data_IF_665069096891
#
_entry.id   IF_665069096891
#
_cell.length_a   1.000
_cell.length_b   1.000
_cell.length_c   1.000
_cell.angle_alpha   90.00
_cell.angle_beta   90.00
_cell.angle_gamma   90.00
#
_symmetry.space_group_name_H-M   'P 1'
#
loop_
_entity.id
_entity.type
_entity.pdbx_description
1 polymer ?
#
# COMPACT_ATOMS: atom_id res chain seq x y z
N UNK A 1 11.38 -13.40 4.41
CA UNK A 1 10.99 -14.51 5.16
C UNK A 1 11.98 -15.30 5.86
N UNK A 2 11.60 -16.32 6.80
CA UNK A 2 12.38 -17.04 7.60
C UNK A 2 13.39 -17.69 6.91
N UNK A 3 12.22 -18.59 6.30
CA UNK A 3 12.60 -19.77 5.17
C UNK A 3 13.47 -19.65 4.14
N UNK A 4 13.37 -18.41 3.42
CA UNK A 4 14.50 -17.44 2.44
C UNK A 4 15.50 -16.93 2.95
N UNK A 5 15.79 -16.40 3.84
CA UNK A 5 17.09 -15.87 4.98
C UNK A 5 17.94 -17.24 5.29
N UNK A 6 17.04 -18.31 5.47
CA UNK A 6 17.85 -19.28 5.85
C UNK A 6 18.63 -19.81 4.33
N UNK A 7 17.67 -20.33 3.38
CA UNK A 7 18.17 -20.63 2.53
C UNK A 7 19.57 -19.94 1.74
N UNK A 8 19.05 -18.36 1.67
CA UNK A 8 20.36 -17.44 1.81
C UNK A 8 21.54 -17.67 2.43
N UNK A 9 21.41 -17.83 3.74
CA UNK A 9 22.74 -18.48 4.85
C UNK A 9 23.49 -19.67 4.39
N UNK A 10 22.33 -20.48 3.47
CA UNK A 10 22.68 -22.27 3.87
C UNK A 10 23.66 -22.28 1.87
N UNK A 11 23.16 -20.90 1.16
CA UNK A 11 23.79 -20.79 0.07
C UNK A 11 22.66 -21.79 -1.19
N UNK A 12 21.43 -22.17 -0.47
CA UNK A 12 20.27 -22.81 -1.12
C UNK A 12 19.79 -22.17 -2.57
N UNK A 13 19.32 -22.29 -3.37
CA UNK A 13 18.78 -21.79 -3.91
C UNK A 13 17.90 -20.91 -3.96
N UNK A 14 17.23 -19.76 -4.31
CA UNK A 14 16.38 -19.02 -3.93
C UNK A 14 14.93 -19.66 -4.38
N UNK A 15 13.91 -19.00 -3.78
CA UNK A 15 12.78 -19.18 -3.98
C UNK A 15 12.07 -19.89 -5.84
N UNK A 16 12.44 -18.90 -6.15
CA UNK A 16 12.17 -18.43 -7.37
C UNK A 16 12.76 -19.57 -8.24
N UNK A 17 14.35 -19.99 -7.82
CA UNK A 17 14.89 -20.99 -8.98
C UNK A 17 14.52 -22.45 -8.71
N UNK A 18 14.42 -22.72 -7.51
CA UNK A 18 13.35 -24.04 -7.00
C UNK A 18 12.06 -23.97 -7.45
N UNK A 19 11.32 -23.52 -7.45
CA UNK A 19 9.73 -22.87 -7.98
C UNK A 19 9.12 -23.51 -7.00
N UNK A 20 7.95 -23.38 -6.98
CA UNK A 20 6.73 -23.62 -5.83
C UNK A 20 6.71 -24.60 -5.21
N UNK A 21 6.64 -25.51 -5.50
CA UNK A 21 6.21 -26.92 -5.29
C UNK A 21 7.04 -27.23 -4.07
N UNK A 22 8.71 -27.11 -4.80
CA UNK A 22 9.56 -27.45 -3.85
C UNK A 22 10.03 -26.57 -2.52
N UNK A 23 9.76 -25.07 -2.85
CA UNK A 23 9.67 -24.15 -2.01
C UNK A 23 8.99 -24.51 -0.76
N UNK A 24 7.64 -24.74 -1.44
CA UNK A 24 6.72 -25.28 -0.02
C UNK A 24 7.17 -26.36 0.84
N UNK A 25 7.49 -27.56 0.15
CA UNK A 25 7.90 -28.10 0.88
C UNK A 25 8.83 -28.36 2.02
N UNK A 26 10.02 -27.62 1.57
CA UNK A 26 10.93 -26.81 2.23
C UNK A 26 10.35 -26.27 3.15
N UNK A 27 9.11 -25.56 3.45
CA UNK A 27 8.74 -24.65 4.51
C UNK A 27 7.93 -25.51 5.34
N UNK A 28 7.70 -26.61 4.71
CA UNK A 28 6.79 -27.60 5.99
C UNK A 28 8.23 -28.58 6.43
N UNK A 29 9.39 -28.77 5.77
CA UNK A 29 10.22 -29.07 6.53
C UNK A 29 10.63 -28.44 7.97
N UNK A 30 11.04 -26.94 7.14
CA UNK A 30 11.62 -26.05 8.18
C UNK A 30 9.89 -26.12 9.29
N UNK A 31 8.88 -26.23 8.76
CA UNK A 31 8.07 -26.37 10.42
C UNK A 31 8.26 -27.27 11.44
N UNK A 32 8.28 -28.39 10.56
CA UNK A 32 8.74 -29.50 11.40
C UNK A 32 9.43 -29.45 12.34
N UNK A 33 11.01 -29.06 11.89
CA UNK A 33 11.76 -28.69 12.76
C UNK A 33 11.56 -27.10 14.21
N UNK A 34 10.50 -26.41 13.55
CA UNK A 34 10.60 -25.38 14.06
C UNK A 34 9.38 -25.60 15.29
N UNK A 35 8.70 -25.78 14.74
CA UNK A 35 7.28 -26.07 15.55
C UNK A 35 7.65 -27.37 16.75
N UNK A 36 8.30 -28.41 16.52
CA UNK A 36 8.74 -29.59 17.77
C UNK A 36 10.11 -28.71 19.04
N UNK A 37 10.40 -27.32 18.40
CA UNK A 37 11.30 -26.94 19.40
C UNK A 37 10.17 -25.80 20.39
N UNK A 38 9.34 -25.24 19.46
CA UNK A 38 8.37 -24.44 20.04
C UNK A 38 7.81 -25.32 21.61
N UNK A 39 6.93 -26.59 20.91
CA UNK A 39 6.46 -26.71 22.15
C UNK A 39 7.25 -28.06 22.98
N UNK A 40 8.19 -28.36 22.60
CA UNK A 40 9.19 -28.77 23.71
C UNK A 40 9.88 -27.44 24.86
N UNK A 41 9.83 -26.35 24.37
CA UNK A 41 10.14 -25.55 25.03
C UNK A 41 8.86 -25.06 26.43
N UNK A 42 7.90 -25.10 25.80
CA UNK A 42 6.82 -24.68 26.38
C UNK A 42 6.00 -25.65 27.23
N UNK A 43 6.68 -27.02 27.27
CA UNK A 43 6.56 -28.29 27.99
C UNK A 43 7.50 -28.14 29.02
N UNK A 44 8.74 -27.66 28.86
CA UNK A 44 9.64 -27.37 29.57
C UNK A 44 9.63 -26.30 30.70
N UNK A 45 8.64 -25.40 30.61
CA UNK A 45 8.39 -24.42 31.29
C UNK A 45 7.39 -24.91 32.15
N UNK A 46 6.73 -25.79 32.01
CA UNK A 46 5.62 -26.64 32.89
C UNK A 46 4.29 -26.24 32.09
N UNK A 47 4.19 -25.40 30.74
CA UNK A 47 2.86 -24.92 30.17
C UNK A 47 2.20 -26.40 30.34
N UNK A 48 0.77 -26.26 31.34
CA UNK A 48 -0.45 -27.34 31.33
C UNK A 48 -1.26 -27.29 30.06
N UNK A 49 -1.03 -27.22 28.98
CA UNK A 49 -1.89 -27.21 27.80
C UNK A 49 -2.65 -28.39 27.62
N UNK A 50 -3.65 -28.15 27.13
CA UNK A 50 -4.18 -29.79 25.96
C UNK A 50 -3.49 -30.29 24.93
N UNK A 51 -2.29 -30.68 24.54
CA UNK A 51 -1.55 -31.46 23.78
C UNK A 51 -2.14 -31.76 22.87
N UNK A 52 -3.27 -32.85 23.00
CA UNK A 52 -3.74 -34.07 22.44
C UNK A 52 -4.89 -33.22 21.40
N UNK A 53 -5.02 -31.62 21.62
CA UNK A 53 -5.98 -30.86 20.51
C UNK A 53 -4.92 -29.73 19.90
N UNK A 54 -3.61 -29.96 19.75
CA UNK A 54 -2.50 -29.06 19.22
C UNK A 54 -3.04 -29.19 17.99
N UNK A 55 -3.30 -27.76 17.31
CA UNK A 55 -3.35 -27.39 16.56
C UNK A 55 -2.46 -26.27 15.61
N UNK A 56 -2.45 -26.61 13.96
CA UNK A 56 -1.46 -25.83 13.31
C UNK A 56 -2.53 -24.84 12.69
N UNK A 57 -2.26 -24.08 11.57
CA UNK A 57 -2.70 -22.71 10.78
C UNK A 57 -3.48 -23.61 9.84
N UNK A 58 -2.55 -24.19 9.29
CA UNK A 58 -2.44 -24.84 7.90
C UNK A 58 -2.86 -26.82 7.80
N UNK A 59 -3.17 -26.97 8.99
CA UNK A 59 -3.71 -28.43 9.24
C UNK A 59 -5.02 -28.63 8.34
N UNK A 60 -5.28 -30.05 8.22
CA UNK A 60 -6.47 -30.26 7.84
C UNK A 60 -8.01 -29.45 7.84
N UNK A 61 -8.29 -29.30 9.31
CA UNK A 61 -9.07 -29.31 10.51
C UNK A 61 -9.21 -27.45 10.27
N UNK A 62 -8.50 -26.68 10.18
CA UNK A 62 -8.52 -24.71 10.52
C UNK A 62 -8.41 -24.82 8.76
N UNK A 63 -7.79 -25.74 7.89
CA UNK A 63 -7.90 -25.42 6.42
C UNK A 63 -9.20 -25.03 6.13
N UNK A 64 -10.01 -26.28 6.42
CA UNK A 64 -11.17 -26.35 5.64
C UNK A 64 -12.62 -25.25 6.77
N UNK A 65 -11.96 -24.90 7.98
CA UNK A 65 -12.35 -23.56 8.35
C UNK A 65 -12.12 -22.76 7.77
N UNK A 66 -11.37 -22.43 7.33
CA UNK A 66 -10.85 -20.84 6.45
C UNK A 66 -11.13 -21.16 5.23
N UNK A 67 -11.78 -21.99 4.50
CA UNK A 67 -12.40 -22.39 3.56
C UNK A 67 -13.81 -21.86 3.51
N UNK A 68 -14.41 -22.91 4.46
CA UNK A 68 -15.58 -22.31 4.86
C UNK A 68 -16.21 -20.95 5.10
N UNK A 69 -15.57 -20.68 5.94
CA UNK A 69 -15.65 -18.67 6.26
C UNK A 69 -15.31 -18.13 5.22
N UNK A 70 -14.36 -18.49 4.28
CA UNK A 70 -14.30 -17.46 2.87
C UNK A 70 -15.65 -17.89 2.39
N UNK A 71 -16.55 -18.79 1.79
CA UNK A 71 -17.43 -18.88 1.24
C UNK A 71 -18.32 -18.16 1.67
N UNK A 72 -18.70 -18.35 2.91
CA UNK A 72 -20.00 -18.22 3.82
C UNK A 72 -19.98 -16.46 3.62
N UNK A 73 -18.72 -15.70 4.03
CA UNK A 73 -18.77 -14.31 3.73
C UNK A 73 -18.90 -13.95 2.59
N UNK A 74 -18.34 -14.41 1.59
CA UNK A 74 -18.48 -14.72 0.05
C UNK A 74 -19.96 -14.41 -0.30
N UNK A 75 -20.88 -15.40 -0.23
CA UNK A 75 -22.12 -15.44 -0.11
C UNK A 75 -23.16 -14.69 0.53
N UNK A 76 -22.57 -14.20 1.12
CA UNK A 76 -23.06 -12.49 2.03
C UNK A 76 -22.83 -11.72 1.83
N UNK A 77 -21.98 -11.36 0.56
CA UNK A 77 -21.28 -9.99 0.03
C UNK A 77 -20.92 -9.13 0.75
N UNK A 78 -20.04 -9.87 1.96
CA UNK A 78 -19.11 -9.67 3.24
C UNK A 78 -17.76 -9.40 2.34
N UNK A 79 -17.11 -10.62 1.42
CA UNK A 79 -16.18 -10.94 0.58
C UNK A 79 -16.11 -10.46 -0.68
N UNK A 80 -15.28 -9.29 -0.76
CA UNK A 80 -15.89 -8.88 -2.89
C UNK A 80 -13.87 -8.79 -3.08
N UNK A 81 -14.02 -8.48 -4.47
CA UNK A 81 -12.64 -7.98 -5.10
C UNK A 81 -13.73 -6.72 -5.71
N UNK A 82 -11.97 -5.96 -5.37
CA UNK A 82 -11.94 -4.78 -5.90
C UNK A 82 -10.78 -3.81 -6.34
N UNK A 83 -10.56 -3.27 -6.88
CA UNK A 83 -9.60 -2.54 -7.61
C UNK A 83 -8.98 -1.51 -6.85
N UNK A 84 -8.55 -1.16 -6.08
CA UNK A 84 -7.66 -0.53 -5.03
C UNK A 84 -6.46 -0.04 -4.61
N UNK A 85 -5.72 0.70 -4.43
CA UNK A 85 -4.48 0.63 -3.58
C UNK A 85 -4.43 -0.12 -2.42
N UNK A 86 -3.22 -0.93 -2.25
CA UNK A 86 -2.83 -1.58 -1.50
C UNK A 86 -1.24 -1.24 -0.77
N UNK A 87 -0.84 -1.30 0.25
CA UNK A 87 0.45 -1.28 0.33
C UNK A 87 1.46 -2.77 0.26
N UNK A 88 1.62 -2.40 -0.76
CA UNK A 88 2.57 -3.41 -1.98
C UNK A 88 4.01 -3.37 -0.80
N UNK A 89 4.88 -4.12 -1.27
CA UNK A 89 6.34 -4.28 -0.81
C UNK A 89 6.82 -5.26 -1.76
N UNK A 90 7.52 -3.82 -2.56
CA UNK A 90 8.47 -4.59 -3.37
C UNK A 90 9.77 -5.37 -3.79
N UNK A 91 10.04 -5.60 -2.03
CA UNK A 91 11.28 -6.37 -1.85
C UNK A 91 10.60 -8.19 -1.54
N UNK A 92 9.31 -8.15 -1.55
CA UNK A 92 8.12 -9.37 -0.48
C UNK A 92 7.53 -10.00 -2.12
N UNK A 93 7.50 -8.18 -2.60
CA UNK A 93 6.18 -8.77 -4.13
C UNK A 93 4.82 -9.36 -3.84
N UNK A 94 4.36 -8.93 -2.56
CA UNK A 94 3.07 -9.00 -1.84
C UNK A 94 2.65 -7.70 -1.40
N UNK A 95 1.23 -7.83 -1.62
CA UNK A 95 0.33 -6.92 -0.54
C UNK A 95 0.52 -7.09 0.78
N UNK A 96 0.35 -6.14 1.90
CA UNK A 96 0.17 -5.91 2.98
C UNK A 96 -0.45 -5.50 3.64
N UNK A 97 -1.36 -5.84 4.87
CA UNK A 97 -1.84 -4.68 5.61
C UNK A 97 -1.74 -3.26 6.05
N UNK A 98 -2.47 -2.66 6.36
CA UNK A 98 -2.15 -1.84 6.87
C UNK A 98 -1.19 -1.64 8.55
N UNK A 99 -1.70 -2.66 9.43
CA UNK A 99 -1.39 -3.46 10.50
C UNK A 99 0.34 -4.08 10.37
N UNK A 100 0.61 -3.91 8.73
CA UNK A 100 1.80 -4.80 8.64
C UNK A 100 3.14 -3.87 7.95
N UNK A 101 2.71 -2.32 8.25
CA UNK A 101 3.27 -1.01 7.81
C UNK A 101 3.49 -0.20 9.19
N UNK A 102 5.42 -0.01 9.62
CA UNK A 102 5.63 0.36 10.39
C UNK A 102 6.28 2.15 9.76
N UNK A 103 5.30 2.97 9.89
CA UNK A 103 6.11 4.76 9.60
C UNK A 103 7.44 4.85 10.39
N UNK A 104 8.40 5.21 9.64
CA UNK A 104 9.72 6.01 10.24
C UNK A 104 9.72 7.23 9.66
N UNK A 105 10.24 7.97 10.58
CA UNK A 105 10.85 9.28 10.35
C UNK A 105 12.23 9.50 9.22
N UNK A 106 12.15 10.06 8.32
CA UNK A 106 13.20 9.95 7.49
C UNK A 106 13.41 11.18 7.20
N UNK A 107 14.94 11.60 7.25
CA UNK A 107 15.21 12.84 5.90
C UNK A 107 15.44 13.30 4.70
N UNK A 108 14.43 13.57 3.97
CA UNK A 108 14.05 13.40 2.61
C UNK A 108 14.01 15.70 2.52
N UNK A 109 13.77 15.21 1.32
CA UNK A 109 13.15 16.82 1.00
C UNK A 109 11.66 16.73 0.14
N UNK A 110 11.43 18.53 0.39
CA UNK A 110 10.78 18.49 -0.48
C UNK A 110 11.06 19.40 -2.25
N UNK A 111 10.36 18.84 -2.81
CA UNK A 111 10.93 19.74 -4.26
C UNK A 111 9.46 20.38 -4.79
N UNK A 112 9.76 21.40 -5.10
CA UNK A 112 9.05 22.99 -5.84
C UNK A 112 9.17 22.60 -7.59
N UNK A 113 8.08 22.40 -8.22
CA UNK A 113 8.15 22.25 -9.26
C UNK A 113 7.53 22.88 -9.88
N UNK A 114 7.42 23.61 -11.19
CA UNK A 114 6.82 24.56 -11.77
C UNK A 114 6.12 23.51 -12.98
N UNK A 115 4.75 23.84 -13.07
CA UNK A 115 3.84 23.28 -13.64
C UNK A 115 3.21 24.48 -15.05
N UNK A 116 3.56 24.42 -16.11
CA UNK A 116 2.96 25.04 -16.97
C UNK A 116 1.71 25.74 -17.58
N UNK A 117 1.03 26.26 -17.40
CA UNK A 117 -0.36 26.42 -17.65
C UNK A 117 -0.27 26.43 -18.85
N UNK A 118 -1.11 25.39 -19.98
CA UNK A 118 -1.30 24.70 -21.42
C UNK A 118 -1.84 26.29 -22.41
N UNK A 119 -2.52 27.32 -21.71
CA UNK A 119 -3.42 28.27 -21.97
C UNK A 119 -2.86 29.20 -22.25
N UNK A 120 -1.36 29.09 -21.01
CA UNK A 120 -0.61 30.90 -20.74
C UNK A 120 0.38 30.45 -20.86
N UNK A 121 1.33 30.72 -21.73
CA UNK A 121 3.22 30.36 -21.89
C UNK A 121 3.47 31.43 -20.80
N UNK A 122 4.59 30.79 -20.14
CA UNK A 122 5.01 31.59 -19.43
C UNK A 122 4.14 31.59 -17.75
N UNK A 123 3.13 31.55 -17.42
CA UNK A 123 2.38 31.06 -16.31
C UNK A 123 2.90 29.70 -15.67
N UNK A 124 2.73 29.82 -14.49
CA UNK A 124 2.63 28.33 -14.12
C UNK A 124 2.15 28.13 -13.00
N UNK A 125 1.99 26.88 -12.57
CA UNK A 125 1.84 26.47 -10.78
C UNK A 125 2.70 26.07 -9.89
N UNK A 126 2.91 26.01 -9.21
CA UNK A 126 4.39 25.82 -8.37
C UNK A 126 3.26 24.50 -7.30
N UNK A 127 3.49 23.54 -7.41
CA UNK A 127 3.13 22.11 -6.68
C UNK A 127 4.45 21.51 -5.78
N UNK A 128 4.31 21.56 -4.58
CA UNK A 128 5.28 20.85 -3.73
C UNK A 128 5.15 19.22 -4.06
N UNK A 129 6.40 18.63 -3.59
CA UNK A 129 6.20 17.08 -3.17
C UNK A 129 7.61 16.29 -2.89
N UNK A 130 7.57 15.27 -1.92
CA UNK A 130 8.49 14.31 -1.26
C UNK A 130 8.72 13.07 -2.55
N UNK A 131 7.80 13.08 -3.32
CA UNK A 131 7.88 11.99 -4.59
C UNK A 131 8.24 12.44 -6.10
N UNK A 132 9.08 13.13 -6.67
CA UNK A 132 9.18 13.39 -7.85
C UNK A 132 8.54 12.29 -8.85
N UNK A 133 9.47 11.32 -8.88
CA UNK A 133 9.15 9.99 -9.93
C UNK A 133 7.68 10.12 -9.87
N UNK A 134 7.06 10.23 -8.62
CA UNK A 134 5.17 9.54 -9.10
C UNK A 134 4.47 10.69 -9.86
N UNK A 135 5.66 12.03 -10.12
CA UNK A 135 4.84 13.14 -11.10
C UNK A 135 4.28 12.74 -12.35
N UNK A 136 4.97 11.70 -12.60
CA UNK A 136 4.71 10.72 -14.28
C UNK A 136 3.42 10.73 -14.79
N UNK A 137 2.64 10.24 -12.92
CA UNK A 137 1.50 9.70 -13.02
C UNK A 137 0.39 10.64 -12.53
N UNK A 138 0.69 12.12 -13.00
CA UNK A 138 -0.05 12.77 -12.25
C UNK A 138 -1.12 13.21 -13.16
N UNK A 139 -2.17 13.06 -12.91
CA UNK A 139 -4.06 13.14 -13.49
C UNK A 139 -4.71 14.36 -13.26
N UNK A 140 -4.14 15.10 -12.10
CA UNK A 140 -4.53 16.06 -12.00
C UNK A 140 -3.41 17.71 -10.79
N UNK A 141 -4.03 19.03 -10.35
CA UNK A 141 -3.56 19.49 -9.42
C UNK A 141 -4.64 20.16 -9.08
N UNK A 142 -4.75 20.04 -7.75
CA UNK A 142 -5.41 20.39 -6.57
C UNK A 142 -5.15 21.47 -5.69
N UNK A 143 -5.93 22.05 -5.76
CA UNK A 143 -6.27 23.60 -4.96
C UNK A 143 -7.08 23.74 -3.82
N UNK A 144 -6.85 23.98 -2.74
CA UNK A 144 -8.29 24.61 -2.05
C UNK A 144 -9.11 25.34 -2.62
N UNK A 145 -10.67 25.44 -2.57
CA UNK A 145 -11.61 26.09 -3.15
C UNK A 145 -11.67 27.66 -2.33
N UNK A 146 -11.12 27.42 -1.28
CA UNK A 146 -11.13 29.06 -0.42
C UNK A 146 -9.41 29.67 -0.99
N UNK A 147 -8.70 29.08 -1.37
CA UNK A 147 -7.26 29.60 -1.43
C UNK A 147 -7.91 30.74 -2.81
N UNK A 148 -7.74 32.19 -2.58
CA UNK A 148 -7.65 33.08 -3.58
C UNK A 148 -6.71 33.39 -5.00
N UNK A 149 -5.33 32.87 -4.42
CA UNK A 149 -4.20 32.00 -5.18
C UNK A 149 -4.65 31.49 -6.65
N UNK A 150 -5.78 30.64 -6.54
CA UNK A 150 -5.78 29.43 -7.69
C UNK A 150 -7.30 29.67 -8.04
N UNK A 151 -8.13 30.47 -7.25
CA UNK A 151 -9.91 30.33 -7.60
C UNK A 151 -9.96 30.80 -9.12
N UNK A 152 -9.03 31.78 -10.40
CA UNK A 152 -8.85 31.56 -11.47
C UNK A 152 -8.31 30.81 -12.12
N UNK A 153 -7.46 29.84 -11.29
CA UNK A 153 -7.27 28.51 -12.34
C UNK A 153 -7.68 27.43 -12.04
N UNK A 154 -8.95 27.24 -11.31
CA UNK A 154 -9.58 26.04 -11.52
C UNK A 154 -10.27 25.64 -12.66
N UNK A 155 -9.84 24.97 -13.08
CA UNK A 155 -10.69 24.50 -14.58
C UNK A 155 -9.85 24.70 -15.68
N UNK A 156 -9.03 25.10 -15.33
CA UNK A 156 -7.97 25.20 -16.52
C UNK A 156 -7.28 23.71 -16.45
N UNK A 157 -6.11 23.79 -17.57
CA UNK A 157 -5.11 22.83 -18.02
C UNK A 157 -4.09 23.32 -17.42
N UNK A 158 -2.66 22.36 -16.62
CA UNK A 158 -1.34 22.33 -16.97
C UNK A 158 -1.00 21.67 -17.78
N UNK A 159 0.26 21.65 -18.40
CA UNK A 159 1.02 20.78 -19.14
C UNK A 159 2.03 19.96 -18.04
N UNK A 160 1.87 18.39 -17.91
CA UNK A 160 2.76 17.90 -17.15
C UNK A 160 3.83 17.56 -17.67
N UNK A 161 4.77 18.46 -16.83
CA UNK A 161 6.48 18.12 -17.74
C UNK A 161 7.10 17.06 -17.73
N UNK A 162 7.74 16.61 -18.67
CA UNK A 162 8.67 15.58 -18.73
C UNK A 162 7.51 14.68 -19.74
N UNK A 163 6.05 14.66 -19.11
CA UNK A 163 5.24 13.54 -19.98
C UNK A 163 4.70 14.70 -21.30
N UNK A 164 4.38 15.71 -21.08
CA UNK A 164 3.39 16.48 -22.14
C UNK A 164 1.96 16.13 -21.94
N UNK A 165 1.36 15.61 -21.27
CA UNK A 165 0.15 15.10 -20.94
C UNK A 165 -0.90 16.77 -20.48
N UNK A 166 -2.06 17.29 -20.79
CA UNK A 166 -2.87 18.18 -19.68
C UNK A 166 -3.33 17.60 -19.23
N UNK A 167 -3.52 18.10 -17.68
CA UNK A 167 -3.79 17.61 -16.42
C UNK A 167 -4.58 18.83 -16.11
N UNK A 168 -5.80 18.57 -15.65
CA UNK A 168 -6.89 19.61 -15.25
C UNK A 168 -6.29 19.91 -13.97
N UNK A 169 -6.72 21.55 -13.50
CA UNK A 169 -6.38 21.75 -12.18
C UNK A 169 -8.22 21.87 -11.41
N UNK A 170 -8.29 20.87 -10.29
CA UNK A 170 -9.78 20.45 -9.60
C UNK A 170 -9.29 21.42 -8.42
N UNK A 171 -10.41 21.94 -7.52
CA UNK A 171 -10.90 22.40 -6.39
C UNK A 171 -11.46 21.03 -5.64
N UNK A 172 -10.25 21.00 -4.56
CA UNK A 172 -10.84 19.59 -3.70
C UNK A 172 -10.13 20.18 -1.96
N UNK A 173 -10.76 20.30 -1.09
CA UNK A 173 -10.33 20.65 0.26
C UNK A 173 -9.48 19.47 0.68
N UNK A 174 -8.95 18.57 -0.04
CA UNK A 174 -7.67 18.13 0.48
C UNK A 174 -6.58 18.87 0.42
N UNK A 175 -6.14 19.56 -0.35
CA UNK A 175 -5.07 20.50 -0.57
C UNK A 175 -5.48 21.64 0.64
N UNK A 176 -3.88 21.69 1.04
CA UNK A 176 -4.12 23.08 2.22
C UNK A 176 -3.29 23.82 1.91
N UNK A 177 -4.50 25.11 2.03
CA UNK A 177 -3.03 26.51 1.55
C UNK A 177 -2.09 26.63 2.45
N UNK A 178 -2.16 26.03 3.56
CA UNK A 178 -0.97 26.77 4.47
C UNK A 178 0.26 25.51 4.26
N UNK A 179 0.19 24.20 3.35
CA UNK A 179 0.89 23.58 3.17
C UNK A 179 1.91 23.82 2.25
N UNK A 180 3.43 23.69 2.04
CA UNK A 180 4.15 23.64 0.39
C UNK A 180 3.39 25.50 -0.26
N UNK A 181 2.52 25.05 -0.94
CA UNK A 181 2.18 25.88 -1.78
C UNK A 181 0.64 26.66 -2.17
N UNK A 182 -0.15 25.31 -1.30
CA UNK A 182 -1.16 25.17 -1.46
C UNK A 182 -1.58 24.89 -2.76
N UNK A 183 -1.30 24.06 -3.22
CA UNK A 183 -0.63 23.26 -4.62
C UNK A 183 -0.48 21.89 -4.82
N UNK A 184 -1.15 20.75 -4.56
CA UNK A 184 -0.93 19.45 -4.82
C UNK A 184 -0.99 18.40 -6.16
N UNK A 185 0.29 18.18 -6.36
CA UNK A 185 0.20 16.92 -7.61
C UNK A 185 -1.03 15.82 -6.93
N UNK A 186 -1.85 15.33 -8.24
CA UNK A 186 -2.11 14.57 -7.53
C UNK A 186 -1.96 13.37 -8.53
N UNK A 187 -1.54 12.00 -7.84
CA UNK A 187 -1.20 11.14 -8.41
C UNK A 187 -2.20 9.81 -7.65
N UNK A 188 -3.25 9.25 -8.63
CA UNK A 188 -4.28 8.74 -7.66
C UNK A 188 -3.41 7.01 -7.95
N UNK A 189 -2.81 6.76 -8.67
CA UNK A 189 -2.19 5.40 -8.31
C UNK A 189 -1.36 5.14 -7.49
N UNK A 190 -0.49 6.23 -6.62
CA UNK A 190 0.23 5.59 -5.87
C UNK A 190 0.09 6.54 -4.44
N UNK A 191 -0.82 7.38 -4.50
CA UNK A 191 -0.70 7.48 -2.78
C UNK A 191 -2.60 7.29 -2.54
N UNK A 192 -2.59 7.18 -0.94
CA UNK A 192 -3.60 6.96 -0.90
C UNK A 192 -5.02 8.21 -0.87
N UNK A 193 -4.14 9.23 -0.73
CA UNK A 193 -5.18 10.36 -0.07
C UNK A 193 -5.23 10.69 -1.99
N UNK A 194 -4.20 11.05 -2.20
CA UNK A 194 -4.95 11.45 -3.65
C UNK A 194 -5.43 9.96 -5.12
N UNK A 195 -5.59 8.89 -4.23
CA UNK A 195 -6.63 7.80 -4.63
C UNK A 195 -8.04 8.77 -4.44
N UNK A 196 -8.34 8.98 -3.25
CA UNK A 196 -9.70 9.30 -2.59
C UNK A 196 -10.13 10.57 -4.04
N UNK A 197 -9.16 11.77 -3.76
CA UNK A 197 -9.35 13.06 -4.71
C UNK A 197 -9.75 12.40 -5.74
N UNK A 198 -8.92 11.39 -6.66
CA UNK A 198 -8.98 11.10 -8.03
C UNK A 198 -10.47 10.29 -7.94
N UNK A 199 -10.87 9.84 -7.04
CA UNK A 199 -12.25 9.03 -7.19
C UNK A 199 -13.31 10.10 -7.22
N UNK A 200 -13.41 11.31 -5.83
CA UNK A 200 -14.26 12.59 -6.28
C UNK A 200 -14.60 13.05 -7.19
N UNK A 201 -12.82 13.35 -8.20
CA UNK A 201 -13.38 13.97 -9.79
C UNK A 201 -12.68 13.21 -10.92
N UNK A 202 -13.76 12.04 -10.77
CA UNK A 202 -13.43 10.83 -12.09
C UNK A 202 -11.76 11.13 -12.76
N UNK A 203 -11.05 11.06 -12.12
CA UNK A 203 -9.91 11.28 -12.25
C UNK A 203 -9.19 10.24 -13.00
N UNK A 204 -8.34 9.90 -13.74
CA UNK A 204 -7.69 8.75 -14.66
C UNK A 204 -6.62 8.45 -13.58
N UNK A 205 -6.50 6.99 -13.42
CA UNK A 205 -5.39 6.62 -12.90
C UNK A 205 -4.46 5.94 -13.15
N UNK A 206 -3.45 6.73 -13.48
CA UNK A 206 -1.90 5.65 -14.23
C UNK A 206 -0.80 5.32 -13.47
N UNK A 207 -1.04 4.20 -13.38
CA UNK A 207 0.08 2.99 -12.07
C UNK A 207 1.24 3.11 -13.42
N UNK A 208 2.12 3.85 -12.81
CA UNK A 208 3.46 3.79 -13.91
C UNK A 208 4.60 2.80 -13.44
N UNK A 209 4.51 2.44 -12.12
CA UNK A 209 5.12 1.20 -11.30
C UNK A 209 5.06 0.38 -11.85
N UNK A 210 6.23 -1.25 -12.00
CA UNK A 210 5.93 -2.64 -11.89
C UNK A 210 6.25 -3.08 -10.48
N UNK A 211 5.99 -4.36 -10.93
CA UNK A 211 5.89 -4.85 -8.93
C UNK A 211 7.29 -4.91 -8.55
N UNK A 212 8.39 -4.71 -9.05
CA UNK A 212 9.88 -4.27 -8.39
C UNK A 212 9.62 -3.21 -8.13
N UNK A 213 9.12 -2.08 -8.45
CA UNK A 213 8.74 -0.50 -8.22
C UNK A 213 10.13 -0.02 -9.14
N UNK A 214 10.18 -0.45 -10.46
CA UNK A 214 10.56 -0.01 -11.43
C UNK A 214 9.54 1.22 -12.54
N UNK A 215 9.55 1.94 -13.13
CA UNK A 215 9.14 2.62 -14.23
C UNK A 215 8.52 1.79 -15.14
N UNK A 216 7.19 2.18 -15.44
CA UNK A 216 6.85 0.84 -16.27
C UNK A 216 6.26 1.57 -17.52
N UNK A 217 5.89 0.92 -19.30
CA UNK A 217 5.01 1.72 -19.93
C UNK A 217 4.24 2.58 -20.53
N UNK A 218 4.01 3.04 -18.93
CA UNK A 218 3.07 4.17 -18.97
C UNK A 218 4.22 5.61 -18.76
N UNK A 219 5.11 5.19 -18.64
CA UNK A 219 6.04 6.96 -18.57
C UNK A 219 6.78 7.23 -20.14
N UNK A 220 7.27 8.15 -19.97
CA UNK A 220 8.55 8.32 -21.44
C UNK A 220 9.68 7.34 -21.68
N UNK A 221 10.15 7.45 -22.78
CA UNK A 221 10.70 5.97 -23.15
C UNK A 221 11.50 6.09 -22.23
N UNK A 222 12.47 7.33 -22.15
CA UNK A 222 13.81 7.35 -21.56
C UNK A 222 13.48 7.09 -20.05
N UNK A 223 12.84 6.85 -18.67
CA UNK A 223 12.62 6.33 -18.11
C UNK A 223 11.97 5.43 -17.76
N UNK A 224 12.02 4.46 -18.83
CA UNK A 224 11.40 3.01 -18.17
C UNK A 224 12.33 1.83 -17.89
N UNK A 225 12.16 1.12 -16.93
CA UNK A 225 13.00 0.17 -16.27
C UNK A 225 13.83 0.66 -15.20
N UNK A 226 13.73 2.05 -15.29
CA UNK A 226 14.62 2.63 -14.02
C UNK A 226 14.04 2.29 -12.47
N UNK A 227 14.79 2.17 -11.91
CA UNK A 227 14.25 2.29 -10.67
C UNK A 227 13.55 2.95 -9.73
N UNK A 228 12.98 3.06 -9.06
CA UNK A 228 12.39 4.85 -8.39
C UNK A 228 13.35 5.72 -7.80
N UNK A 229 13.93 5.37 -7.29
CA UNK A 229 15.25 6.14 -6.84
C UNK A 229 15.91 7.25 -7.82
N UNK A 230 16.79 6.03 -8.85
CA UNK A 230 17.10 6.12 -9.55
C UNK A 230 16.55 7.17 -10.74
N UNK A 231 15.01 6.88 -11.05
CA UNK A 231 13.96 7.64 -11.62
C UNK A 231 13.80 9.14 -11.20
N UNK A 232 14.00 9.08 -9.40
CA UNK A 232 13.70 10.38 -9.20
C UNK A 232 14.97 11.34 -9.34
N UNK A 233 16.27 10.79 -9.03
CA UNK A 233 17.27 11.55 -9.31
C UNK A 233 17.48 11.74 -10.31
N UNK A 234 16.66 11.54 -11.75
CA UNK A 234 17.13 11.79 -12.75
C UNK A 234 15.87 12.94 -13.41
N UNK A 235 14.72 12.52 -12.96
CA UNK A 235 13.92 13.17 -13.37
C UNK A 235 13.97 14.88 -12.26
N UNK A 236 14.53 15.00 -11.10
CA UNK A 236 14.71 16.36 -10.47
C UNK A 236 16.04 16.96 -11.52
N UNK A 237 17.24 16.22 -11.75
CA UNK A 237 18.22 16.81 -13.24
C UNK A 237 17.46 17.23 -14.42
N UNK A 238 16.46 16.59 -14.58
CA UNK A 238 15.63 17.12 -15.81
C UNK A 238 15.15 18.05 -15.95
N UNK A 239 14.01 18.42 -14.77
CA UNK A 239 13.79 19.85 -14.68
C UNK A 239 14.22 20.78 -14.28
N UNK A 240 15.25 20.43 -13.70
CA UNK A 240 16.07 21.54 -13.67
C UNK A 240 16.77 21.95 -14.51
N UNK A 241 17.76 21.43 -15.51
CA UNK A 241 17.95 21.42 -16.75
C UNK A 241 16.92 22.30 -17.55
N UNK A 242 15.52 22.15 -17.57
CA UNK A 242 14.46 22.28 -17.93
C UNK A 242 14.17 24.07 -17.27
N UNK A 243 15.25 24.17 -16.27
CA UNK A 243 14.51 25.86 -15.65
C UNK A 243 13.14 25.66 -14.79
N UNK A 244 12.89 23.95 -14.60
CA UNK A 244 11.21 23.81 -13.79
C UNK A 244 11.26 23.27 -11.91
N UNK A 245 12.57 23.31 -12.13
CA UNK A 245 13.21 23.23 -10.64
C UNK A 245 12.89 24.47 -9.98
N UNK A 246 12.20 25.08 -8.81
CA UNK A 246 12.31 26.17 -8.39
C UNK A 246 12.97 26.56 -6.98
N UNK A 247 12.58 25.58 -6.14
CA UNK A 247 13.40 25.28 -5.13
C UNK A 247 13.57 23.74 -4.41
N UNK A 248 14.42 23.51 -3.53
CA UNK A 248 14.54 21.88 -2.63
C UNK A 248 14.64 22.42 -1.05
N UNK A 249 13.82 22.04 -0.52
CA UNK A 249 13.56 22.04 0.95
C UNK A 249 14.02 20.79 1.42
N UNK A 250 14.95 21.00 2.75
CA UNK A 250 15.12 19.84 3.47
C UNK A 250 13.74 19.29 4.45
N UNK A 251 13.54 18.36 4.54
CA UNK A 251 12.15 18.30 4.74
C UNK A 251 12.16 16.33 5.60
N UNK A 252 11.56 16.46 6.86
CA UNK A 252 11.75 15.49 8.30
C UNK A 252 10.27 14.99 7.26
N UNK A 253 10.01 14.05 7.15
CA UNK A 253 8.61 13.25 6.78
C UNK A 253 8.43 11.93 6.94
N UNK A 254 7.14 11.05 7.41
CA UNK A 254 7.23 9.31 8.16
C UNK A 254 7.15 8.95 6.39
N UNK A 255 7.80 8.10 6.24
CA UNK A 255 7.80 6.73 5.20
C UNK A 255 7.23 5.94 5.92
N UNK A 256 6.34 5.08 5.17
CA UNK A 256 5.78 3.58 5.15
C UNK A 256 6.76 2.85 5.25
N UNK A 257 7.28 2.16 5.99
CA UNK A 257 7.59 0.31 6.20
C UNK A 257 7.39 -0.79 5.93
N UNK A 258 7.81 -1.51 5.42
CA UNK A 258 7.44 -3.24 5.72
C UNK A 258 7.68 -3.71 6.90
N UNK A 259 7.29 -4.06 8.26
CA UNK A 259 7.54 -4.73 9.47
C UNK A 259 8.93 -5.90 9.11
N UNK A 260 8.37 -6.57 7.89
CA UNK A 260 9.59 -7.88 7.92
C UNK A 260 10.49 -7.97 7.08
N UNK A 261 10.49 -6.86 6.04
CA UNK A 261 11.03 -6.68 4.88
C UNK A 261 12.23 -5.30 5.38
N UNK A 262 11.64 -4.47 5.88
CA UNK A 262 12.17 -3.55 6.21
C UNK A 262 12.66 -2.17 5.01
N UNK A 263 11.75 -2.53 4.12
CA UNK A 263 12.03 -1.89 3.12
C UNK A 263 10.58 -1.06 2.43
N UNK A 264 10.68 0.71 2.01
CA UNK A 264 9.46 1.18 1.46
C UNK A 264 8.72 0.60 1.19
N UNK A 265 7.44 1.27 1.29
CA UNK A 265 5.95 0.27 0.79
C UNK A 265 5.81 1.17 -0.11
N UNK A 266 5.21 0.65 -0.98
CA UNK A 266 4.06 1.35 -2.49
C UNK A 266 3.00 1.22 -2.00
N UNK A 267 1.80 2.41 -2.31
CA UNK A 267 0.71 2.61 -2.85
C UNK A 267 0.71 1.87 -4.00
N UNK A 268 0.00 0.73 -4.17
CA UNK A 268 0.15 0.07 -5.96
C UNK A 268 -1.48 0.15 -6.01
N UNK A 269 -1.97 0.18 -7.38
CA UNK A 269 -3.43 -0.11 -7.46
C UNK A 269 -3.07 -1.44 -8.35
N UNK A 270 -4.02 -2.55 -7.26
CA UNK A 270 -4.26 -3.94 -7.98
C UNK A 270 -5.43 -4.91 -7.17
N UNK A 271 -5.85 -5.53 -8.58
CA UNK A 271 -7.32 -5.92 -8.41
C UNK A 271 -6.89 -6.96 -6.71
N UNK A 272 -7.62 -6.86 -5.69
CA UNK A 272 -7.60 -8.25 -4.61
C UNK A 272 -8.48 -8.06 -4.13
N UNK A 273 -8.88 -9.10 -2.90
CA UNK A 273 -9.98 -9.37 -2.32
C UNK A 273 -9.86 -8.69 -0.81
N UNK A 274 -11.02 -8.31 -0.56
CA UNK A 274 -11.62 -7.93 0.47
C UNK A 274 -12.27 -7.86 1.44
N UNK A 275 -12.52 -7.51 2.63
CA UNK A 275 -13.60 -8.30 3.60
C UNK A 275 -14.45 -6.46 3.94
N UNK A 276 -15.21 -6.78 4.05
CA UNK A 276 -16.25 -5.43 5.01
C UNK A 276 -16.08 -5.37 6.38
N UNK A 277 -14.93 -5.15 7.00
CA UNK A 277 -14.86 -4.82 8.09
C UNK A 277 -15.28 -4.27 8.99
N UNK A 278 -16.23 -3.12 8.34
CA UNK A 278 -16.77 -2.04 9.22
C UNK A 278 -17.97 -2.70 9.59
N UNK A 279 -18.53 -3.43 8.63
CA UNK A 279 -20.25 -4.43 8.62
C UNK A 279 -19.59 -5.18 9.78
N UNK A 280 -18.94 -6.09 9.74
CA UNK A 280 -18.11 -7.07 10.88
C UNK A 280 -17.56 -6.61 11.95
N UNK A 281 -16.97 -5.40 12.10
CA UNK A 281 -16.63 -4.52 13.57
C UNK A 281 -17.69 -4.64 14.20
N UNK A 282 -19.25 -4.11 13.68
CA UNK A 282 -20.39 -3.87 14.78
C UNK A 282 -20.90 -4.89 15.75
N UNK A 283 -20.47 -6.50 15.88
CA UNK A 283 -20.96 -7.40 16.94
C UNK A 283 -19.69 -7.06 17.91
N UNK A 284 -18.84 -7.36 17.13
CA UNK A 284 -17.81 -7.03 18.07
C UNK A 284 -17.45 -5.95 19.09
N UNK A 285 -17.89 -4.50 18.63
CA UNK A 285 -18.12 -3.12 19.58
C UNK A 285 -19.06 -3.54 20.45
N UNK A 286 -20.31 -4.12 20.10
CA UNK A 286 -21.51 -4.48 20.86
C UNK A 286 -21.09 -5.55 22.05
N UNK A 287 -20.37 -6.18 21.72
CA UNK A 287 -19.96 -7.12 22.86
C UNK A 287 -19.49 -6.94 23.60
N UNK A 288 -18.57 -5.70 23.72
CA UNK A 288 -17.73 -4.95 24.33
C UNK A 288 -18.22 -4.01 25.33
N UNK A 289 -19.09 -2.80 24.11
CA UNK A 289 -20.13 -2.40 24.97
C UNK A 289 -20.84 -3.06 26.10
N UNK A 290 -21.61 -3.97 25.53
CA UNK A 290 -22.57 -4.35 26.41
C UNK A 290 -21.93 -5.48 27.64
N UNK A 291 -20.40 -5.56 28.21
CA UNK A 291 -19.62 -6.12 28.78
C UNK A 291 -19.75 -7.46 28.52
N UNK A 292 -20.20 -8.19 27.50
CA UNK A 292 -19.97 -9.72 27.15
C UNK A 292 -18.34 -9.90 27.23
N UNK A 293 -17.86 -8.62 26.35
CA UNK A 293 -16.14 -8.55 26.35
C UNK A 293 -15.94 -8.24 27.23
N UNK A 294 -14.80 -8.44 28.39
CA UNK A 294 -14.01 -7.37 29.10
C UNK A 294 -12.45 -7.29 28.75
N UNK A 295 -11.91 -6.29 28.77
CA UNK A 295 -10.48 -5.62 28.86
C UNK A 295 -9.81 -5.99 29.91
N UNK A 296 -8.41 -6.54 29.95
CA UNK A 296 -7.97 -6.40 31.18
C UNK A 296 -6.44 -6.12 30.85
N UNK A 297 -6.06 -4.87 31.16
CA UNK A 297 -6.21 -3.51 32.00
C UNK A 297 -7.30 -2.91 30.98
N UNK A 298 -8.87 -2.38 31.53
CA UNK A 298 -10.26 -1.88 31.05
C UNK A 298 -9.32 -0.45 30.03
N UNK A 299 -8.33 0.60 30.32
CA UNK A 299 -7.77 1.37 29.48
C UNK A 299 -8.20 0.74 27.85
N UNK A 300 -7.63 -0.21 27.38
CA UNK A 300 -7.39 -0.66 26.18
C UNK A 300 -8.88 -0.86 25.54
N UNK A 301 -10.12 -0.41 26.41
CA UNK A 301 -10.99 -0.38 25.55
C UNK A 301 -11.15 0.80 24.61
N UNK A 302 -10.74 1.72 25.31
CA UNK A 302 -10.54 3.21 24.65
C UNK A 302 -9.97 2.94 22.87
N UNK A 303 -8.48 2.45 23.13
CA UNK A 303 -8.09 1.83 22.05
C UNK A 303 -8.79 0.64 20.75
N UNK A 304 -9.45 -0.52 21.70
CA UNK A 304 -9.95 -1.09 20.83
C UNK A 304 -11.56 -0.19 20.00
N UNK A 305 -11.69 0.53 21.08
CA UNK A 305 -13.24 0.95 19.75
C UNK A 305 -12.70 2.45 18.87
N UNK A 306 -11.77 3.19 19.77
CA UNK A 306 -10.98 3.91 18.43
C UNK A 306 -10.62 3.28 17.16
N UNK A 307 -9.79 1.85 17.18
CA UNK A 307 -9.80 1.35 16.21
C UNK A 307 -10.54 0.80 15.19
N UNK A 308 -11.88 0.06 16.03
CA UNK A 308 -12.60 -0.50 15.65
C UNK A 308 -14.07 0.76 15.05
N UNK A 309 -13.73 1.37 15.62
CA UNK A 309 -14.54 3.00 14.69
C UNK A 309 -14.60 3.04 13.29
N UNK A 310 -12.95 3.39 13.19
CA UNK A 310 -12.28 3.58 12.25
C UNK A 310 -12.01 2.69 10.97
N UNK A 311 -12.31 1.49 11.24
CA UNK A 311 -11.58 0.15 10.86
C UNK A 311 -12.32 0.39 9.33
N UNK A 312 -11.11 0.23 8.10
CA UNK A 312 -11.18 0.02 6.50
C UNK A 312 -11.16 -0.99 5.99
N UNK A 313 -11.54 -1.70 4.53
CA UNK A 313 -12.00 -2.39 4.21
C UNK A 313 -10.74 -3.26 4.55
N UNK A 314 -10.71 -4.17 4.47
CA UNK A 314 -9.51 -5.38 5.05
C UNK A 314 -8.75 -6.42 3.86
N UNK A 315 -7.74 -5.97 3.63
CA UNK A 315 -7.24 -6.80 2.41
C UNK A 315 -6.42 -8.48 2.80
N UNK A 316 -7.48 -9.16 2.21
CA UNK A 316 -6.81 -10.40 2.85
C UNK A 316 -6.62 -11.70 1.69
N UNK A 317 -6.31 -11.29 0.83
CA UNK A 317 -5.28 -11.81 -0.33
C UNK A 317 -4.09 -11.30 -0.07
N UNK A 318 -3.20 -12.32 -0.36
CA UNK A 318 -1.81 -11.78 -0.55
C UNK A 318 -1.03 -12.94 -2.07
N UNK A 319 -0.08 -12.19 -2.30
CA UNK A 319 0.97 -12.73 -3.34
C UNK A 319 2.27 -13.85 -3.04
N UNK A 320 1.89 -14.28 -1.41
CA UNK A 320 2.36 -15.41 -1.02
C UNK A 320 2.79 -16.84 -1.53
N UNK A 321 3.46 -17.25 -1.53
CA UNK A 321 3.71 -19.09 -1.88
C UNK A 321 2.93 -19.57 -0.33
N UNK A 322 3.06 -19.36 0.82
CA UNK A 322 2.49 -20.41 1.93
C UNK A 322 1.92 -19.46 2.22
N UNK A 323 0.42 -20.11 2.84
CA UNK A 323 -1.04 -19.83 3.18
C UNK A 323 -2.06 -20.75 2.82
N UNK A 324 -2.90 -20.28 3.20
CA UNK A 324 -4.08 -20.90 2.52
C UNK A 324 -4.26 -20.19 0.99
N UNK A 325 -4.77 -21.25 -0.02
CA UNK A 325 -5.04 -20.51 -1.25
C UNK A 325 -6.69 -20.02 -1.08
N UNK A 326 -6.79 -18.87 -1.85
CA UNK A 326 -8.09 -18.42 -1.89
C UNK A 326 -8.98 -19.51 -2.57
N UNK A 327 -10.64 -20.50 -2.16
CA UNK A 327 -10.97 -20.81 -3.06
C UNK A 327 -11.85 -19.87 -4.19
N UNK A 328 -11.00 -19.38 -5.26
CA UNK A 328 -11.64 -18.38 -6.22
C UNK A 328 -11.12 -19.11 -7.24
N UNK A 329 -12.44 -19.57 -8.33
CA UNK A 329 -11.59 -19.79 -9.85
C UNK A 329 -12.73 -18.95 -11.12
N UNK A 330 -11.90 -18.47 -12.13
CA UNK A 330 -11.80 -17.55 -12.82
C UNK A 330 -12.04 -18.24 -14.26
N UNK A 331 -13.58 -18.15 -15.13
CA UNK A 331 -14.27 -18.39 -16.10
C UNK A 331 -12.73 -18.19 -17.40
N UNK A 332 -12.93 -17.96 -18.51
CA UNK A 332 -12.57 -17.94 -19.44
C UNK A 332 -12.14 -16.27 -20.15
N UNK A 333 -13.48 -15.56 -19.36
CA UNK A 333 -13.34 -14.52 -19.67
C UNK A 333 -12.70 -13.49 -18.70
N UNK A 334 -12.10 -13.89 -17.49
CA UNK A 334 -12.21 -13.31 -16.56
C UNK A 334 -13.13 -13.54 -15.05
#
# INVERSE_FOLDING_TARGET
>A
MVVERQLMENQEPNRRDMGRDAFVERVWQWKAESGGTIVQQLRRLGASCDWSRERFTMDEGLSRAVIKVFVELYRQGLIYKDKRLVNWDPGLLTAISDLEVEPREVNGHLWHFKYPLADAPGQFVIVATTRPETMLGDSAVAVHPDDPRYRDLVGKMVELPLVGRQIPIVADSYADPEQGTGAVKITPAHDFNDFEVGRRHDLPMYNILDAHACLNEEVPEVYRGLPRYEARERIVADLDALGLLERVEEHVHMVPFGDRSGEVIEPWLTDQWYVDAATLARPAIEAVEQGKTVFVPRNWEKTYFEWMRNIQPWCISRQLWWGHQIPAWYGPDG
#
